data_IF_049145836023
#
_entry.id   IF_049145836023
#
_cell.length_a   1.000
_cell.length_b   1.000
_cell.length_c   1.000
_cell.angle_alpha   90.00
_cell.angle_beta   90.00
_cell.angle_gamma   90.00
#
_symmetry.space_group_name_H-M   'P 1'
#
loop_
_entity.id
_entity.type
_entity.pdbx_description
1 polymer ?
#
# COMPACT_ATOMS: atom_id res chain seq x y z
N UNK A 1 0.78 -22.27 -15.76
CA UNK A 1 1.91 -22.21 -14.63
C UNK A 1 1.95 -23.61 -14.10
N UNK A 2 3.54 -23.55 -13.60
CA UNK A 2 4.10 -24.68 -12.92
C UNK A 2 3.22 -25.19 -11.37
N UNK A 3 2.75 -26.25 -11.44
CA UNK A 3 1.71 -27.13 -10.34
C UNK A 3 2.25 -26.50 -9.27
N UNK A 4 3.84 -26.87 -8.79
CA UNK A 4 4.54 -26.38 -7.34
C UNK A 4 4.55 -25.23 -7.40
N UNK A 5 3.86 -24.23 -8.10
CA UNK A 5 3.92 -22.51 -7.54
C UNK A 5 2.45 -22.29 -7.48
N UNK A 6 1.83 -23.22 -7.64
CA UNK A 6 0.45 -22.41 -7.92
C UNK A 6 -0.22 -21.99 -6.34
N UNK A 7 0.28 -23.02 -5.19
CA UNK A 7 0.36 -22.37 -3.68
C UNK A 7 1.03 -21.28 -3.41
N UNK A 8 2.22 -21.26 -3.54
CA UNK A 8 3.03 -19.86 -3.70
C UNK A 8 2.63 -18.46 -3.88
N UNK A 9 1.65 -18.45 -5.28
CA UNK A 9 1.59 -17.69 -6.23
C UNK A 9 0.74 -16.38 -5.35
N UNK A 10 1.28 -15.17 -5.59
CA UNK A 10 0.34 -14.25 -5.21
C UNK A 10 -1.37 -13.87 -5.65
N UNK A 11 -1.94 -14.14 -4.83
CA UNK A 11 -3.44 -14.05 -5.01
C UNK A 11 -3.91 -12.33 -5.98
N UNK A 12 -3.62 -12.16 -6.88
CA UNK A 12 -3.83 -10.98 -7.53
C UNK A 12 -5.20 -10.73 -7.22
N UNK A 13 -6.33 -11.82 -7.84
CA UNK A 13 -7.85 -11.31 -7.77
C UNK A 13 -8.20 -11.12 -6.76
N UNK A 14 -7.78 -11.51 -5.31
CA UNK A 14 -8.12 -11.14 -4.32
C UNK A 14 -7.64 -9.48 -4.10
N UNK A 15 -6.63 -9.41 -4.42
CA UNK A 15 -5.89 -7.95 -3.98
C UNK A 15 -6.47 -6.82 -5.31
N UNK A 16 -6.63 -7.34 -6.85
CA UNK A 16 -7.37 -6.24 -7.38
C UNK A 16 -8.92 -6.25 -6.79
N UNK A 17 -9.53 -7.05 -6.07
CA UNK A 17 -11.07 -6.74 -5.70
C UNK A 17 -11.08 -5.98 -4.23
N UNK A 18 -9.53 -5.98 -3.40
CA UNK A 18 -9.98 -5.03 -2.66
C UNK A 18 -9.51 -3.41 -3.18
N UNK A 19 -8.44 -3.41 -4.53
CA UNK A 19 -7.94 -2.19 -4.70
C UNK A 19 -9.51 -1.27 -5.44
N UNK A 20 -10.10 -2.37 -6.35
CA UNK A 20 -11.91 -1.95 -6.40
C UNK A 20 -12.55 -0.92 -5.44
N UNK A 21 -12.65 -1.96 -4.14
CA UNK A 21 -13.47 -1.35 -3.29
C UNK A 21 -12.65 -0.37 -2.94
N UNK A 22 -11.41 0.23 -3.06
CA UNK A 22 -10.80 1.76 -2.25
C UNK A 22 -11.56 2.69 -3.33
N UNK A 23 -11.20 1.90 -5.07
CA UNK A 23 -11.90 2.88 -5.76
C UNK A 23 -13.20 3.27 -5.57
N UNK A 24 -13.75 2.49 -5.44
CA UNK A 24 -15.48 2.59 -5.00
C UNK A 24 -15.75 3.59 -3.84
N UNK A 25 -15.16 3.42 -2.59
CA UNK A 25 -15.25 4.23 -1.68
C UNK A 25 -14.72 5.57 -2.10
N UNK A 26 -13.66 6.06 -2.87
CA UNK A 26 -13.09 7.54 -3.15
C UNK A 26 -14.27 7.89 -4.10
N UNK A 27 -14.71 6.92 -4.87
CA UNK A 27 -15.63 7.96 -5.73
C UNK A 27 -17.37 8.19 -5.27
N UNK A 28 -17.78 7.32 -4.41
CA UNK A 28 -18.61 7.78 -3.24
C UNK A 28 -18.35 8.69 -2.29
N UNK A 29 -17.12 9.20 -1.99
CA UNK A 29 -16.56 9.91 -1.25
C UNK A 29 -16.47 11.47 -1.85
N UNK A 30 -16.08 11.25 -2.91
CA UNK A 30 -15.75 12.39 -4.08
C UNK A 30 -17.37 13.06 -4.48
N UNK A 31 -18.53 12.14 -4.76
CA UNK A 31 -19.70 12.50 -4.70
C UNK A 31 -20.51 13.42 -3.64
N UNK A 32 -20.36 12.89 -2.32
CA UNK A 32 -20.86 13.70 -1.17
C UNK A 32 -20.24 14.50 -1.18
N UNK A 33 -19.41 14.74 -0.78
CA UNK A 33 -18.13 15.57 -0.83
C UNK A 33 -18.33 17.16 -2.16
N UNK A 34 -19.33 16.77 -3.00
CA UNK A 34 -19.10 17.91 -4.32
C UNK A 34 -20.91 18.42 -3.69
N UNK A 35 -21.66 16.92 -3.21
CA UNK A 35 -23.25 18.29 -2.96
C UNK A 35 -23.39 19.00 -1.89
N UNK A 36 -21.83 18.46 -0.70
CA UNK A 36 -21.97 19.83 0.39
C UNK A 36 -21.05 20.91 0.47
N UNK A 37 -20.48 20.92 -0.68
CA UNK A 37 -19.86 22.36 -0.81
C UNK A 37 -20.58 23.90 -1.57
N UNK A 38 -20.53 24.60 -0.15
CA UNK A 38 -21.07 26.02 -0.30
C UNK A 38 -19.72 26.69 -1.03
N UNK A 39 -19.73 27.99 -1.89
CA UNK A 39 -18.68 28.29 -2.50
C UNK A 39 -17.93 28.91 -2.03
N UNK A 40 -17.41 28.91 -0.57
CA UNK A 40 -16.88 29.56 0.16
C UNK A 40 -16.32 28.82 0.97
N UNK A 41 -15.06 28.40 1.27
CA UNK A 41 -13.94 27.45 1.81
C UNK A 41 -12.74 26.53 1.21
N UNK A 42 -11.52 27.05 1.16
CA UNK A 42 -10.70 25.87 0.73
C UNK A 42 -10.44 24.97 0.03
N UNK A 43 -9.01 24.96 -0.99
CA UNK A 43 -9.01 24.25 -2.24
C UNK A 43 -8.35 23.07 -1.14
N UNK A 44 -9.31 22.26 -0.79
CA UNK A 44 -8.66 20.59 -0.10
C UNK A 44 -8.08 19.98 -1.73
N UNK A 45 -7.00 19.96 -1.59
CA UNK A 45 -6.02 19.25 -3.08
C UNK A 45 -6.46 18.11 -2.93
N UNK A 46 -7.17 17.62 -3.99
CA UNK A 46 -7.33 16.06 -4.24
C UNK A 46 -5.84 15.56 -4.35
N UNK A 47 -5.95 14.51 -3.58
CA UNK A 47 -5.05 13.61 -3.13
C UNK A 47 -5.17 12.28 -4.01
N UNK A 48 -4.38 12.59 -5.50
CA UNK A 48 -4.57 11.52 -6.21
C UNK A 48 -3.60 10.49 -5.76
N UNK A 49 -3.79 8.95 -6.32
CA UNK A 49 -3.18 7.96 -5.75
C UNK A 49 -1.15 8.25 -6.22
N UNK A 50 -1.35 8.72 -7.02
CA UNK A 50 0.17 9.06 -7.75
C UNK A 50 1.14 9.90 -6.81
N UNK A 51 0.47 10.82 -5.85
CA UNK A 51 0.74 11.17 -4.59
C UNK A 51 1.47 10.13 -3.66
N UNK A 52 0.77 9.34 -3.30
CA UNK A 52 1.14 8.03 -2.54
C UNK A 52 2.27 6.93 -2.39
N UNK A 53 2.56 7.06 -4.00
CA UNK A 53 3.62 6.44 -4.41
C UNK A 53 4.54 6.93 -5.56
N UNK A 54 4.57 8.93 -5.06
CA UNK A 54 6.02 9.38 -5.68
C UNK A 54 7.07 9.33 -4.68
N UNK A 55 7.35 8.60 -3.18
CA UNK A 55 8.31 8.03 -2.85
C UNK A 55 8.78 6.97 -3.46
N UNK A 56 7.91 5.83 -3.93
CA UNK A 56 8.83 4.42 -3.70
C UNK A 56 10.21 4.23 -5.08
N UNK A 57 9.91 5.16 -5.96
CA UNK A 57 11.07 5.74 -6.94
C UNK A 57 11.87 6.37 -6.36
N UNK A 58 12.24 6.24 -5.02
CA UNK A 58 13.68 6.88 -4.10
C UNK A 58 14.99 6.50 -5.18
N UNK A 59 15.27 6.95 -6.13
CA UNK A 59 16.99 6.52 -6.57
C UNK A 59 17.52 6.77 -4.87
N UNK A 60 18.58 5.07 -4.21
CA UNK A 60 19.11 5.92 -3.57
C UNK A 60 20.85 7.03 -4.22
N UNK A 61 20.41 7.80 -3.82
CA UNK A 61 21.34 8.96 -3.81
C UNK A 61 21.43 10.17 -2.65
N UNK A 62 22.23 10.29 -2.00
CA UNK A 62 21.98 10.91 -0.85
C UNK A 62 21.38 12.30 -0.51
N UNK A 63 20.56 12.82 0.12
CA UNK A 63 20.25 13.96 0.60
C UNK A 63 19.13 14.18 2.07
N UNK A 64 20.25 14.84 3.19
CA UNK A 64 19.97 14.88 4.60
C UNK A 64 18.39 15.92 4.94
N UNK A 65 17.67 15.68 5.31
CA UNK A 65 16.56 16.53 4.77
C UNK A 65 16.27 17.24 4.14
N UNK A 66 14.81 16.17 4.02
CA UNK A 66 13.35 16.47 3.06
C UNK A 66 12.36 16.21 4.12
N UNK A 67 12.02 17.27 4.42
CA UNK A 67 10.28 17.14 5.66
C UNK A 67 9.67 15.78 4.85
N UNK A 68 9.73 14.48 4.72
CA UNK A 68 8.48 13.78 4.22
C UNK A 68 7.64 14.13 4.88
N UNK A 69 7.02 14.86 4.49
CA UNK A 69 5.16 15.60 4.95
C UNK A 69 4.42 14.97 3.42
N UNK A 70 5.03 14.44 2.34
CA UNK A 70 4.46 13.70 1.69
C UNK A 70 4.24 12.37 1.35
N UNK A 71 5.34 11.54 2.20
CA UNK A 71 5.48 10.17 2.18
C UNK A 71 4.29 9.53 2.87
N UNK A 72 3.48 8.93 2.34
CA UNK A 72 2.37 8.40 2.50
C UNK A 72 2.03 6.70 3.16
N UNK A 73 2.88 5.97 2.29
CA UNK A 73 3.43 4.59 2.48
C UNK A 73 5.33 4.55 3.10
N UNK A 74 4.90 3.68 4.16
CA UNK A 74 6.44 3.36 4.10
C UNK A 74 6.79 2.07 4.09
N UNK A 75 7.77 1.41 3.30
CA UNK A 75 7.80 0.02 3.75
C UNK A 75 8.79 -0.34 4.44
N UNK A 76 8.73 -1.03 5.01
CA UNK A 76 9.88 -1.38 5.67
C UNK A 76 10.36 -2.98 5.96
N UNK A 77 11.51 -3.69 5.75
CA UNK A 77 12.12 -5.24 5.83
C UNK A 77 12.03 -5.25 7.51
N UNK A 78 11.27 -6.26 7.97
CA UNK A 78 11.29 -5.91 9.80
C UNK A 78 12.36 -7.56 9.76
N UNK A 79 13.49 -7.20 10.41
CA UNK A 79 14.62 -7.73 10.37
C UNK A 79 13.87 -8.60 11.88
N UNK A 80 13.83 -9.96 12.19
CA UNK A 80 13.47 -10.57 13.69
C UNK A 80 14.62 -11.49 13.70
N UNK A 81 15.15 -11.60 14.79
CA UNK A 81 16.49 -12.08 15.00
C UNK A 81 16.00 -13.59 15.21
N UNK A 82 16.48 -14.34 14.23
CA UNK A 82 16.23 -15.87 13.98
C UNK A 82 15.17 -16.02 13.28
N UNK A 83 14.46 -15.00 12.64
CA UNK A 83 13.37 -14.83 11.97
C UNK A 83 13.79 -14.71 10.48
N UNK A 84 13.18 -15.18 9.01
CA UNK A 84 13.48 -14.52 8.25
C UNK A 84 12.80 -13.87 7.50
N UNK A 85 13.46 -12.34 7.54
CA UNK A 85 12.73 -10.70 7.89
C UNK A 85 11.81 -10.90 6.72
N UNK A 86 10.59 -10.27 7.22
CA UNK A 86 9.07 -10.01 6.80
C UNK A 86 8.99 -8.92 6.10
N UNK A 87 8.31 -8.82 4.90
CA UNK A 87 7.95 -6.94 4.45
C UNK A 87 6.51 -6.50 5.33
N UNK A 88 6.68 -5.69 5.87
CA UNK A 88 5.49 -4.52 5.91
C UNK A 88 5.32 -3.10 5.48
N UNK A 89 4.14 -3.12 5.58
CA UNK A 89 3.78 -1.66 4.74
C UNK A 89 3.13 -0.75 5.62
N UNK A 90 3.60 0.46 6.17
CA UNK A 90 2.69 1.42 7.03
C UNK A 90 2.30 2.15 5.73
N UNK A 91 1.00 2.70 6.47
CA UNK A 91 0.04 3.57 5.70
C UNK A 91 -0.20 4.65 6.59
N UNK A 92 0.43 5.65 6.67
CA UNK A 92 0.53 6.66 7.35
C UNK A 92 -0.90 7.71 6.98
N UNK A 93 -1.53 7.20 6.01
CA UNK A 93 -2.99 8.36 5.94
C UNK A 93 -4.17 7.67 6.47
N UNK A 94 -4.15 6.74 7.83
CA UNK A 94 -5.31 6.01 8.18
C UNK A 94 -6.16 6.68 8.27
N UNK A 95 -5.64 7.87 8.89
CA UNK A 95 -6.81 8.64 10.14
C UNK A 95 -7.68 10.07 8.38
N UNK A 96 -7.20 9.62 7.63
CA UNK A 96 -7.99 10.17 6.40
C UNK A 96 -9.46 9.03 5.71
N UNK A 97 -10.41 9.59 5.73
CA UNK A 97 -12.02 9.51 5.48
C UNK A 97 -11.12 8.25 4.43
N UNK A 98 -11.86 6.84 4.42
CA UNK A 98 -11.32 6.15 3.72
C UNK A 98 -10.10 5.46 3.91
N UNK A 99 -8.92 5.71 4.83
CA UNK A 99 -7.85 5.32 4.87
C UNK A 99 -7.60 3.97 5.37
N UNK A 100 -8.85 3.57 6.40
CA UNK A 100 -9.44 2.33 6.44
C UNK A 100 -9.12 0.91 5.16
N UNK A 101 -9.45 1.56 4.10
CA UNK A 101 -9.55 0.53 3.27
C UNK A 101 -8.16 0.31 2.54
N UNK A 102 -7.45 1.11 2.53
CA UNK A 102 -6.12 1.03 1.86
C UNK A 102 -5.06 0.59 3.12
N UNK A 103 -5.50 0.89 4.41
CA UNK A 103 -4.76 -0.11 5.41
C UNK A 103 -5.24 -1.56 5.04
N UNK A 104 -6.52 -1.80 4.66
CA UNK A 104 -6.45 -3.28 4.57
C UNK A 104 -5.87 -3.94 3.19
N UNK A 105 -5.66 -2.74 2.21
CA UNK A 105 -5.25 -3.08 1.23
C UNK A 105 -4.02 -3.80 1.51
N UNK A 106 -3.00 -2.98 2.12
CA UNK A 106 -1.50 -3.18 2.48
C UNK A 106 -1.03 -4.26 3.25
N UNK A 107 -1.92 -4.64 4.07
CA UNK A 107 -1.45 -5.51 5.19
C UNK A 107 -2.18 -6.68 4.40
N UNK A 108 -3.13 -7.21 3.60
CA UNK A 108 -3.28 -8.39 2.52
C UNK A 108 -2.28 -8.57 1.37
N UNK A 109 -1.64 -7.47 1.00
CA UNK A 109 -0.87 -7.12 -0.09
C UNK A 109 1.01 -8.02 0.67
N UNK A 110 1.13 -7.35 2.14
CA UNK A 110 2.24 -7.89 3.10
C UNK A 110 2.03 -9.14 3.06
N UNK A 111 0.92 -9.81 3.31
CA UNK A 111 0.54 -11.02 3.38
C UNK A 111 0.75 -11.94 2.66
N UNK A 112 0.44 -11.62 1.24
CA UNK A 112 0.63 -12.26 0.07
C UNK A 112 1.56 -12.31 -0.76
N UNK A 113 2.67 -11.20 -0.31
CA UNK A 113 3.95 -10.88 -0.75
C UNK A 113 4.76 -11.90 -0.22
N UNK A 114 4.92 -12.04 1.33
CA UNK A 114 5.83 -12.60 2.26
C UNK A 114 5.58 -14.14 2.33
N UNK A 115 4.07 -14.60 1.81
CA UNK A 115 4.08 -15.98 1.56
C UNK A 115 5.17 -16.51 0.00
N UNK A 116 4.90 -15.51 -1.22
CA UNK A 116 5.88 -15.69 -1.87
C UNK A 116 7.17 -15.58 -1.74
N UNK A 117 7.64 -14.86 -0.73
CA UNK A 117 9.06 -15.05 -0.80
C UNK A 117 9.74 -16.01 0.78
N UNK A 118 8.45 -16.37 1.44
CA UNK A 118 8.74 -17.67 2.11
C UNK A 118 8.81 -18.74 1.43
N UNK A 119 8.11 -19.07 0.22
CA UNK A 119 8.19 -20.05 -0.49
C UNK A 119 9.24 -19.90 -1.58
N UNK A 120 10.07 -18.64 -1.98
CA UNK A 120 11.41 -19.04 -2.61
C UNK A 120 12.08 -18.69 -1.66
N UNK A 121 12.40 -18.52 -0.73
CA UNK A 121 13.35 -18.65 0.40
C UNK A 121 13.69 -19.93 0.63
N UNK A 122 12.51 -20.79 0.82
CA UNK A 122 12.40 -22.27 1.27
C UNK A 122 13.27 -23.20 0.18
N UNK A 123 12.96 -22.82 -1.08
CA UNK A 123 13.01 -23.24 -2.27
C UNK A 123 14.98 -23.43 -2.80
N UNK A 124 15.26 -22.62 -2.74
CA UNK A 124 16.53 -22.24 -2.75
C UNK A 124 17.51 -22.54 -1.93
N UNK A 125 16.84 -22.76 -0.48
CA UNK A 125 17.94 -23.34 0.60
C UNK A 125 18.35 -24.76 0.80
N UNK A 126 17.93 -25.31 -0.37
CA UNK A 126 18.19 -27.00 -0.65
C UNK A 126 19.59 -26.74 -1.21
#
# INVERSE_FOLDING_TARGET
>A
MVPEWQEAYMNYNFLKGLLKDVLRFRQQNMLTAAMSATPRSSLKRRVSLYRAFSGLTGRYRGSPRKNNEDEAILVSAVEEEGSEGHYQTMFLMSSEAGGEYELVYFRRLDEEFNKVVKFYKGRWRK
#
